data_IF_437437334645
#
_entry.id   IF_437437334645
#
_cell.length_a   1.000
_cell.length_b   1.000
_cell.length_c   1.000
_cell.angle_alpha   90.00
_cell.angle_beta   90.00
_cell.angle_gamma   90.00
#
_symmetry.space_group_name_H-M   'P 1'
#
loop_
_entity.id
_entity.type
_entity.pdbx_description
1 polymer ?
#
# COMPACT_ATOMS: atom_id res chain seq x y z
N UNK A 1 -25.70 16.26 -12.99
CA UNK A 1 -25.76 15.06 -13.13
C UNK A 1 -24.22 14.42 -13.07
N UNK A 2 -23.76 14.22 -14.01
CA UNK A 2 -22.67 13.58 -14.56
C UNK A 2 -21.36 13.99 -13.65
N UNK A 3 -21.22 15.28 -13.44
CA UNK A 3 -19.59 16.06 -12.74
C UNK A 3 -19.82 15.30 -11.11
N UNK A 4 -21.53 15.29 -10.54
CA UNK A 4 -21.81 14.82 -9.46
C UNK A 4 -21.35 13.32 -9.21
N UNK A 5 -21.95 12.92 -10.15
CA UNK A 5 -21.62 11.31 -9.90
C UNK A 5 -19.85 10.81 -10.28
N UNK A 6 -19.18 11.58 -11.28
CA UNK A 6 -17.87 11.19 -11.14
C UNK A 6 -17.11 12.01 -10.02
N UNK A 7 -17.27 13.19 -9.17
CA UNK A 7 -17.08 13.33 -7.79
C UNK A 7 -17.41 12.19 -6.78
N UNK A 8 -18.39 11.50 -7.01
CA UNK A 8 -18.64 10.92 -5.75
C UNK A 8 -17.59 10.01 -6.01
N UNK A 9 -17.66 8.99 -7.49
CA UNK A 9 -16.95 7.90 -7.86
C UNK A 9 -15.53 8.13 -7.19
N UNK A 10 -14.88 9.56 -7.65
CA UNK A 10 -13.39 9.62 -7.15
C UNK A 10 -13.22 9.98 -6.04
N UNK A 11 -14.29 10.20 -5.34
CA UNK A 11 -14.05 10.06 -3.50
C UNK A 11 -14.02 8.85 -2.89
N UNK A 12 -14.70 7.79 -3.50
CA UNK A 12 -15.03 6.65 -3.32
C UNK A 12 -13.62 5.82 -3.52
N UNK A 13 -13.26 5.86 -4.49
CA UNK A 13 -11.37 5.70 -4.80
C UNK A 13 -10.84 6.31 -4.78
N UNK A 14 -10.55 7.33 -4.36
CA UNK A 14 -9.57 7.94 -3.13
C UNK A 14 -9.82 6.94 -1.87
N UNK A 15 -10.71 7.33 -1.20
CA UNK A 15 -10.65 6.32 -0.03
C UNK A 15 -10.46 4.64 -0.03
N UNK A 16 -10.86 4.15 -1.24
CA UNK A 16 -10.40 2.89 -1.49
C UNK A 16 -8.87 2.93 -1.31
N UNK A 17 -8.13 4.04 -2.19
CA UNK A 17 -6.63 3.53 -2.55
C UNK A 17 -5.68 4.04 -1.43
N UNK A 18 -6.23 5.12 -0.85
CA UNK A 18 -5.88 5.52 0.69
C UNK A 18 -5.91 4.46 2.25
N UNK A 19 -6.79 3.24 2.26
CA UNK A 19 -6.75 2.47 2.62
C UNK A 19 -5.92 1.63 2.47
N UNK A 20 -5.94 0.79 0.99
CA UNK A 20 -4.80 0.01 0.41
C UNK A 20 -3.43 0.49 0.82
N UNK A 21 -3.11 1.87 0.91
CA UNK A 21 -1.61 2.30 0.89
C UNK A 21 -1.32 2.08 2.55
N UNK A 22 -2.00 2.27 3.33
CA UNK A 22 -1.84 2.29 4.84
C UNK A 22 -1.75 0.60 5.05
N UNK A 23 -2.73 -0.40 4.10
CA UNK A 23 -2.58 -1.65 4.83
C UNK A 23 -1.16 -1.94 3.92
N UNK A 24 -0.74 -1.96 3.23
CA UNK A 24 0.62 -2.14 2.52
C UNK A 24 1.77 -1.11 3.62
N UNK A 25 1.75 -0.17 3.32
CA UNK A 25 2.52 0.44 4.60
C UNK A 25 2.47 -0.52 5.98
N UNK A 26 1.66 -0.82 6.14
CA UNK A 26 1.41 -1.86 7.87
C UNK A 26 2.10 -3.00 7.44
N UNK A 27 1.62 -3.84 6.52
CA UNK A 27 3.04 -4.80 5.63
C UNK A 27 4.49 -4.86 5.96
N UNK A 28 4.73 -3.94 5.42
CA UNK A 28 6.03 -3.49 4.87
C UNK A 28 6.83 -3.28 5.85
N UNK A 29 6.01 -2.47 7.44
CA UNK A 29 7.02 -2.17 8.43
C UNK A 29 6.63 -3.28 8.91
N UNK A 30 5.81 -4.61 9.42
CA UNK A 30 5.93 -5.97 9.88
C UNK A 30 6.87 -6.57 8.99
N UNK A 31 7.00 -6.56 7.84
CA UNK A 31 8.27 -7.59 6.95
C UNK A 31 9.79 -6.49 7.52
N UNK A 32 9.72 -5.42 7.52
CA UNK A 32 11.19 -4.42 8.21
C UNK A 32 11.52 -4.96 9.26
N UNK A 33 10.32 -5.24 10.43
CA UNK A 33 10.97 -5.64 11.92
C UNK A 33 11.26 -6.69 11.97
N UNK A 34 10.24 -8.12 11.48
CA UNK A 34 10.67 -9.23 11.28
C UNK A 34 12.17 -9.37 10.63
N UNK A 35 12.83 -8.73 9.70
CA UNK A 35 13.81 -9.09 9.10
C UNK A 35 14.56 -8.49 10.08
N UNK A 36 14.44 -7.50 11.10
CA UNK A 36 15.51 -6.38 11.89
C UNK A 36 15.76 -7.62 12.80
N UNK A 37 14.33 -8.40 13.28
CA UNK A 37 14.64 -9.35 14.41
C UNK A 37 15.56 -10.51 13.83
N UNK A 38 14.77 -11.16 12.85
CA UNK A 38 15.84 -12.15 12.03
C UNK A 38 17.29 -12.15 12.54
N UNK A 39 17.80 -10.86 11.64
CA UNK A 39 19.48 -10.37 11.96
C UNK A 39 19.93 -10.14 13.15
N UNK A 40 19.33 -9.89 14.55
CA UNK A 40 19.51 -9.17 15.46
C UNK A 40 19.27 -11.04 16.68
N UNK A 41 18.60 -11.70 16.08
CA UNK A 41 18.43 -13.12 16.86
C UNK A 41 19.00 -14.01 16.14
N UNK A 42 19.07 -14.45 15.13
CA UNK A 42 19.02 -15.59 13.93
C UNK A 42 20.59 -15.83 14.11
N UNK A 43 21.21 -17.09 13.51
CA UNK A 43 22.31 -17.42 13.30
C UNK A 43 22.80 -17.84 11.64
N UNK A 44 23.50 -17.94 11.60
CA UNK A 44 23.80 -18.62 10.12
C UNK A 44 23.75 -19.60 10.24
N UNK A 45 22.49 -20.73 9.41
CA UNK A 45 22.05 -22.04 9.01
C UNK A 45 21.01 -22.08 10.25
N UNK A 46 20.52 -21.37 11.11
CA UNK A 46 19.18 -21.32 11.48
C UNK A 46 18.11 -21.92 10.86
N UNK A 47 17.21 -22.96 11.04
CA UNK A 47 16.31 -22.81 10.50
C UNK A 47 15.19 -22.11 10.93
N UNK A 48 14.12 -21.70 10.52
CA UNK A 48 13.04 -20.38 10.33
C UNK A 48 11.43 -21.66 10.00
N UNK A 49 10.22 -21.29 11.02
CA UNK A 49 9.00 -22.28 10.61
C UNK A 49 8.44 -20.93 10.30
N UNK A 50 8.01 -21.25 8.51
CA UNK A 50 7.42 -20.32 7.86
C UNK A 50 6.03 -20.51 7.75
N UNK A 51 4.92 -19.82 7.88
CA UNK A 51 3.63 -20.13 8.41
C UNK A 51 3.35 -20.16 6.51
N UNK A 52 2.53 -21.14 6.23
CA UNK A 52 2.26 -21.33 4.56
C UNK A 52 0.67 -22.22 5.11
N UNK A 53 -0.55 -20.95 5.89
CA UNK A 53 -1.75 -21.49 6.07
C UNK A 53 -1.71 -21.84 7.18
N UNK A 54 -2.54 -23.07 7.41
CA UNK A 54 -2.32 -23.77 8.73
C UNK A 54 -1.22 -24.62 9.04
N UNK A 55 -0.26 -24.65 8.07
CA UNK A 55 0.79 -25.34 8.18
C UNK A 55 2.13 -24.46 8.19
N UNK A 56 3.11 -25.04 8.91
CA UNK A 56 4.59 -24.41 8.83
C UNK A 56 5.58 -25.11 8.11
N UNK A 57 6.16 -24.66 7.80
CA UNK A 57 7.34 -25.37 6.79
C UNK A 57 8.94 -24.49 6.91
N UNK A 58 9.62 -25.92 7.48
CA UNK A 58 11.05 -25.63 7.46
C UNK A 58 11.97 -24.90 6.25
N UNK A 59 12.25 -23.31 6.41
CA UNK A 59 12.98 -22.92 5.57
C UNK A 59 13.92 -22.51 6.21
N UNK A 60 15.86 -22.57 5.24
CA UNK A 60 16.64 -21.66 6.08
C UNK A 60 16.48 -20.50 5.73
N UNK A 61 17.00 -19.83 6.81
CA UNK A 61 16.74 -18.49 7.95
C UNK A 61 17.47 -17.66 6.34
N UNK A 62 18.41 -17.73 5.59
CA UNK A 62 18.86 -17.40 5.03
C UNK A 62 18.17 -16.86 3.51
N UNK A 63 17.52 -17.94 3.10
CA UNK A 63 16.39 -17.64 2.48
C UNK A 63 15.16 -17.31 2.58
N UNK A 64 14.30 -17.62 3.84
CA UNK A 64 13.71 -16.61 4.34
C UNK A 64 13.76 -15.15 4.53
N UNK A 65 15.22 -14.62 4.64
CA UNK A 65 15.68 -13.45 4.81
C UNK A 65 15.50 -12.79 3.31
N UNK A 66 15.84 -13.53 2.27
CA UNK A 66 15.65 -13.09 1.06
C UNK A 66 14.46 -12.89 0.75
N UNK A 67 13.58 -14.06 0.71
CA UNK A 67 12.15 -13.64 0.36
C UNK A 67 11.56 -12.64 0.96
N UNK A 68 11.03 -12.59 2.45
CA UNK A 68 11.03 -11.49 3.44
C UNK A 68 11.24 -10.00 1.96
N UNK A 69 12.68 -9.59 1.82
CA UNK A 69 13.74 -8.50 1.10
C UNK A 69 13.01 -8.63 -0.14
N UNK A 70 12.47 -9.52 -1.26
CA UNK A 70 11.93 -9.24 -2.31
C UNK A 70 10.47 -9.50 -1.82
N UNK A 71 9.83 -9.50 -1.22
CA UNK A 71 8.23 -8.97 -0.53
C UNK A 71 8.16 -7.72 0.02
N UNK A 72 9.36 -7.36 0.74
CA UNK A 72 9.45 -6.01 0.71
C UNK A 72 9.43 -4.76 -0.10
N UNK A 73 10.62 -5.61 -1.11
CA UNK A 73 10.66 -4.66 -2.47
C UNK A 73 9.35 -4.04 -3.41
N UNK A 74 8.83 -5.66 -3.23
CA UNK A 74 7.60 -5.49 -4.20
C UNK A 74 6.13 -4.80 -3.56
N UNK A 75 6.31 -4.79 -2.38
CA UNK A 75 5.23 -3.85 -0.95
C UNK A 75 5.74 -2.27 -1.77
N UNK A 76 7.02 -1.79 -1.72
CA UNK A 76 7.50 -0.55 -1.68
C UNK A 76 7.06 -0.41 -3.10
N UNK A 77 7.56 -1.00 -3.99
CA UNK A 77 6.49 -0.96 -5.83
C UNK A 77 5.09 -0.44 -6.22
N UNK A 78 4.39 -0.84 -4.86
CA UNK A 78 3.00 -1.05 -5.03
C UNK A 78 2.55 -0.09 -4.64
N UNK A 79 3.27 0.60 -3.15
CA UNK A 79 2.67 1.61 -2.38
C UNK A 79 3.56 2.68 -3.39
N UNK A 80 4.30 2.57 -3.76
CA UNK A 80 4.46 3.74 -5.24
C UNK A 80 3.78 4.33 -5.96
N UNK A 81 3.34 2.91 -6.81
CA UNK A 81 2.11 2.76 -7.87
C UNK A 81 0.85 3.62 -7.08
N UNK A 82 0.19 2.86 -6.14
CA UNK A 82 -0.67 3.75 -5.32
C UNK A 82 -0.62 4.80 -4.67
N UNK A 83 0.26 5.75 -4.81
CA UNK A 83 0.57 6.81 -4.45
C UNK A 83 0.52 7.93 -5.75
N UNK A 84 1.09 7.09 -6.60
CA UNK A 84 0.73 7.84 -8.01
C UNK A 84 -0.84 8.34 -8.18
N UNK A 85 -1.59 6.73 -7.88
CA UNK A 85 -2.96 6.69 -8.37
C UNK A 85 -3.83 8.14 -7.34
N UNK A 86 -3.32 7.83 -5.89
CA UNK A 86 -3.73 8.45 -5.11
C UNK A 86 -3.83 10.14 -5.66
N UNK A 87 -2.28 10.50 -5.68
CA UNK A 87 -2.68 12.13 -6.19
C UNK A 87 -3.51 12.43 -7.02
N UNK A 88 -3.36 11.51 -8.23
CA UNK A 88 -4.17 11.56 -9.63
C UNK A 88 -5.61 12.46 -9.49
N UNK A 89 -6.15 11.01 -8.39
CA UNK A 89 -7.63 10.86 -7.70
C UNK A 89 -7.59 12.42 -7.24
N UNK A 90 -6.86 12.59 -5.89
CA UNK A 90 -7.02 13.75 -5.56
C UNK A 90 -7.34 15.27 -6.00
N UNK A 91 -6.18 15.22 -6.95
CA UNK A 91 -6.23 16.15 -7.96
C UNK A 91 -7.39 16.09 -8.91
N UNK A 92 -8.08 14.80 -9.53
CA UNK A 92 -9.06 15.53 -10.26
C UNK A 92 -10.32 15.92 -9.08
N UNK A 93 -10.65 15.15 -8.12
CA UNK A 93 -11.57 15.71 -7.36
C UNK A 93 -11.34 16.88 -7.00
N UNK A 94 -10.36 17.54 -6.59
CA UNK A 94 -10.13 18.75 -6.10
C UNK A 94 -10.55 19.97 -7.51
N UNK A 95 -10.36 19.58 -8.81
CA UNK A 95 -10.51 20.21 -9.49
C UNK A 95 -11.94 20.45 -10.13
N UNK A 96 -12.57 19.12 -10.35
CA UNK A 96 -13.92 18.72 -10.61
C UNK A 96 -14.69 19.39 -9.63
N UNK A 97 -14.38 19.43 -8.14
CA UNK A 97 -15.17 20.40 -7.21
C UNK A 97 -15.20 21.69 -7.33
N UNK A 98 -13.75 22.38 -7.64
CA UNK A 98 -14.01 23.41 -7.92
C UNK A 98 -14.40 24.36 -9.47
N UNK A 99 -14.48 23.09 -10.50
CA UNK A 99 -15.50 23.63 -11.84
C UNK A 99 -16.56 23.65 -11.07
N UNK A 100 -17.39 22.67 -10.20
CA UNK A 100 -19.02 22.45 -9.79
C UNK A 100 -18.96 24.09 -9.27
N UNK A 101 -18.19 24.32 -8.43
CA UNK A 101 -18.35 25.55 -7.31
C UNK A 101 -18.56 27.06 -8.77
N UNK A 102 -17.38 26.88 -9.74
CA UNK A 102 -17.38 28.28 -10.26
C UNK A 102 -18.58 28.05 -11.13
N UNK A 103 -19.65 27.35 -11.32
CA UNK A 103 -20.57 26.74 -12.64
C UNK A 103 -21.81 27.19 -11.06
N UNK A 104 -21.77 26.47 -10.08
CA UNK A 104 -22.74 26.87 -8.88
C UNK A 104 -22.70 28.65 -8.54
N UNK A 105 -21.55 29.04 -8.08
CA UNK A 105 -21.48 30.46 -7.83
C UNK A 105 -21.67 32.03 -9.41
N UNK A 106 -21.79 31.28 -10.07
CA UNK A 106 -21.65 32.23 -11.10
C UNK A 106 -20.62 33.12 -11.43
N UNK A 107 -19.48 33.09 -10.87
CA UNK A 107 -18.56 34.28 -10.95
C UNK A 107 -17.56 33.16 -12.01
N UNK A 108 -17.36 33.79 -13.14
CA UNK A 108 -16.24 32.93 -13.81
C UNK A 108 -14.58 33.92 -13.13
#
# INVERSE_FOLDING_TARGET
>A
MEMSNQLRQNQADLQVVTQQIQQKEVTSRIAEVTLKDLKENGSANDTVWEGCGKMFLATDITKYEENISEDQKTLDEQVKALKIKQNYLKTSVEKTAASMKQILTGKA
#
